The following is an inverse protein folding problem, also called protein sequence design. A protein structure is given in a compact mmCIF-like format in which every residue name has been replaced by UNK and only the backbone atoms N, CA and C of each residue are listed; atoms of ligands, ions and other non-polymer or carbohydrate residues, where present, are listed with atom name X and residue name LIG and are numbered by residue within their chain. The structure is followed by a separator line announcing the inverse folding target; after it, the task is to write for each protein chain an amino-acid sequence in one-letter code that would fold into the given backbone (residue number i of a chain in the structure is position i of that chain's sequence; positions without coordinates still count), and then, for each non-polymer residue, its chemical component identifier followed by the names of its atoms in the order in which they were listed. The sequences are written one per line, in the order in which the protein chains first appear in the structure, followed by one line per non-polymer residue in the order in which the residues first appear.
data_IF_975118750948
#
_entry.id   IF_975118750948
#
_cell.length_a   1.000
_cell.length_b   1.000
_cell.length_c   1.000
_cell.angle_alpha   90.00
_cell.angle_beta   90.00
_cell.angle_gamma   90.00
#
_symmetry.space_group_name_H-M   'P 1'
#
loop_
_entity.id
_entity.type
_entity.pdbx_description
1 polymer ?
#
# COMPACT_ATOMS: atom_id res chain seq x y z
N UNK A 1 42.18 -51.55 -41.97
CA UNK A 1 41.30 -51.21 -42.65
C UNK A 1 39.77 -51.38 -42.56
N UNK A 2 39.43 -50.00 -41.67
CA UNK A 2 37.70 -49.91 -41.55
C UNK A 2 37.72 -48.54 -40.94
N UNK A 3 37.17 -47.98 -41.73
CA UNK A 3 37.02 -46.46 -41.31
C UNK A 3 35.61 -46.54 -40.45
N UNK A 4 35.18 -45.62 -39.11
CA UNK A 4 34.33 -45.52 -38.61
C UNK A 4 33.71 -43.96 -38.59
N UNK A 5 32.75 -43.75 -39.00
CA UNK A 5 32.25 -42.43 -38.79
C UNK A 5 31.62 -42.15 -37.62
N UNK A 6 32.49 -41.07 -37.26
CA UNK A 6 31.45 -40.19 -35.80
C UNK A 6 30.15 -39.24 -36.23
N UNK A 7 28.95 -39.30 -35.86
CA UNK A 7 27.83 -38.65 -35.63
C UNK A 7 28.12 -38.07 -34.75
N UNK A 8 28.22 -36.52 -34.56
CA UNK A 8 28.28 -35.79 -33.84
C UNK A 8 26.29 -35.63 -33.65
N UNK A 9 26.16 -36.21 -32.49
CA UNK A 9 24.32 -35.59 -31.98
C UNK A 9 24.43 -34.21 -31.75
N UNK A 10 24.21 -33.66 -32.22
CA UNK A 10 23.83 -31.78 -31.55
C UNK A 10 22.26 -31.84 -30.77
N UNK A 11 22.80 -31.63 -29.00
CA UNK A 11 21.79 -31.88 -28.37
C UNK A 11 21.39 -30.01 -27.79
N UNK A 12 19.89 -30.07 -28.48
CA UNK A 12 19.66 -28.53 -28.73
C UNK A 12 19.28 -28.50 -26.88
N UNK A 13 19.92 -27.41 -26.03
CA UNK A 13 19.62 -26.58 -25.02
C UNK A 13 18.45 -25.46 -25.36
N UNK A 14 17.35 -26.20 -25.04
CA UNK A 14 16.07 -25.52 -25.23
C UNK A 14 16.16 -23.95 -24.06
N UNK A 15 16.17 -22.95 -24.38
CA UNK A 15 16.26 -21.98 -23.45
C UNK A 15 14.90 -21.28 -23.67
N UNK A 16 14.30 -21.69 -22.32
CA UNK A 16 12.74 -20.92 -21.81
C UNK A 16 13.12 -19.95 -21.35
N UNK A 17 13.29 -18.67 -22.13
CA UNK A 17 13.33 -17.47 -21.45
C UNK A 17 12.14 -17.16 -21.95
N UNK A 18 10.95 -17.39 -20.53
CA UNK A 18 9.60 -16.98 -21.12
C UNK A 18 9.77 -15.07 -20.78
N UNK A 19 8.91 -14.60 -22.20
CA UNK A 19 8.68 -13.41 -22.48
C UNK A 19 7.88 -13.22 -21.47
N UNK A 20 8.10 -11.84 -20.49
CA UNK A 20 7.30 -11.21 -19.89
C UNK A 20 8.03 -9.77 -20.10
N UNK A 21 8.08 -9.71 -21.42
CA UNK A 21 8.51 -7.91 -21.83
C UNK A 21 7.15 -8.03 -23.05
N UNK A 22 6.21 -7.33 -23.13
CA UNK A 22 5.54 -7.11 -24.02
C UNK A 22 3.80 -6.36 -23.97
N UNK A 23 4.22 -5.76 -23.01
CA UNK A 23 2.23 -4.72 -23.18
C UNK A 23 3.01 -3.48 -22.09
N UNK A 24 3.86 -2.76 -22.75
CA UNK A 24 4.54 -1.17 -22.23
C UNK A 24 4.61 -0.32 -23.38
N UNK A 25 3.10 -0.42 -24.55
CA UNK A 25 3.37 0.85 -25.48
C UNK A 25 2.11 0.57 -26.36
N UNK A 26 1.58 1.72 -25.93
CA UNK A 26 0.07 2.44 -26.59
C UNK A 26 -0.95 2.36 -25.39
N UNK A 27 -0.48 3.79 -24.40
CA UNK A 27 -1.20 4.98 -24.16
C UNK A 27 -0.31 6.26 -24.52
N UNK A 28 -0.56 6.70 -25.79
CA UNK A 28 -0.16 8.32 -26.31
C UNK A 28 -0.19 9.13 -25.33
N UNK A 29 0.21 9.92 -24.92
CA UNK A 29 0.36 11.64 -24.24
C UNK A 29 -0.16 12.36 -25.32
N UNK A 30 -1.29 12.39 -25.38
CA UNK A 30 -2.20 13.74 -25.82
C UNK A 30 -1.94 14.82 -24.79
N UNK A 31 -1.23 15.48 -24.65
CA UNK A 31 -1.19 16.65 -24.15
C UNK A 31 -2.68 17.71 -24.48
N UNK A 32 -4.18 17.27 -23.95
CA UNK A 32 -5.26 18.40 -24.16
C UNK A 32 -5.04 19.30 -22.94
N UNK A 33 -4.39 20.29 -23.30
CA UNK A 33 -4.97 21.74 -22.94
C UNK A 33 -6.25 21.80 -23.13
N UNK A 34 -7.23 21.81 -22.33
CA UNK A 34 -8.52 22.07 -22.57
C UNK A 34 -9.19 23.16 -21.04
N UNK A 35 -9.33 24.28 -21.19
CA UNK A 35 -9.57 25.89 -20.64
C UNK A 35 -11.47 24.82 -20.50
N UNK A 36 -11.84 24.46 -19.64
CA UNK A 36 -12.97 24.10 -19.47
C UNK A 36 -14.33 25.34 -19.33
N UNK A 37 -14.84 25.21 -20.31
CA UNK A 37 -16.16 26.19 -20.66
C UNK A 37 -17.46 25.45 -19.71
N UNK A 38 -17.97 26.72 -18.88
CA UNK A 38 -19.28 25.91 -18.43
C UNK A 38 -19.97 25.10 -19.05
N UNK A 39 -20.29 24.13 -19.34
CA UNK A 39 -21.29 23.07 -20.32
C UNK A 39 -22.34 22.83 -19.80
N UNK A 40 -23.77 22.99 -19.54
CA UNK A 40 -25.16 23.18 -19.10
C UNK A 40 -25.12 21.95 -20.39
N UNK A 41 -24.64 20.49 -19.81
CA UNK A 41 -25.62 19.47 -20.01
C UNK A 41 -25.66 18.68 -19.55
N UNK A 42 -27.37 18.14 -19.17
CA UNK A 42 -27.88 16.81 -18.87
C UNK A 42 -27.56 15.52 -19.18
N UNK A 43 -26.52 15.20 -19.23
CA UNK A 43 -26.12 13.71 -19.09
C UNK A 43 -26.38 12.69 -18.10
N UNK A 44 -27.07 11.59 -18.51
CA UNK A 44 -27.11 10.80 -17.44
C UNK A 44 -26.20 9.97 -16.90
N UNK A 45 -25.04 10.28 -16.99
CA UNK A 45 -23.80 9.59 -16.59
C UNK A 45 -23.89 9.62 -15.34
N UNK A 46 -23.92 8.23 -14.47
CA UNK A 46 -23.70 8.06 -13.21
C UNK A 46 -22.34 7.33 -12.46
N UNK A 47 -21.61 8.21 -13.47
CA UNK A 47 -20.37 8.21 -12.86
C UNK A 47 -20.05 8.98 -11.86
N UNK A 48 -19.45 8.58 -10.63
CA UNK A 48 -18.83 9.67 -9.52
C UNK A 48 -18.31 10.88 -10.25
N UNK A 49 -18.56 12.14 -9.39
CA UNK A 49 -17.64 13.06 -9.59
C UNK A 49 -16.31 12.88 -9.69
N UNK A 50 -15.23 12.86 -10.34
CA UNK A 50 -13.54 12.94 -10.29
C UNK A 50 -12.98 14.68 -8.80
N UNK A 51 -12.27 14.08 -7.86
CA UNK A 51 -11.79 15.39 -7.37
C UNK A 51 -10.51 16.02 -8.69
N UNK A 52 -10.58 17.35 -8.82
CA UNK A 52 -9.98 17.75 -10.54
C UNK A 52 -8.55 18.14 -9.64
N UNK A 53 -7.76 18.12 -10.60
CA UNK A 53 -6.34 19.02 -10.49
C UNK A 53 -6.48 20.31 -10.03
N UNK A 54 -6.22 20.66 -9.11
CA UNK A 54 -5.58 21.92 -8.29
C UNK A 54 -4.05 22.37 -8.08
N UNK A 55 -3.56 23.46 -8.90
CA UNK A 55 -2.30 24.17 -8.49
C UNK A 55 -2.42 24.51 -7.08
N UNK A 56 -1.06 23.59 -6.53
CA UNK A 56 -0.78 24.14 -5.20
C UNK A 56 -1.77 23.56 -4.03
N UNK A 57 -2.77 22.98 -4.45
CA UNK A 57 -3.32 22.91 -3.61
C UNK A 57 -4.42 21.16 -3.71
N UNK A 58 -4.99 20.96 -2.82
CA UNK A 58 -6.24 19.84 -2.63
C UNK A 58 -7.57 19.61 -2.84
N UNK A 59 -8.11 18.57 -3.91
CA UNK A 59 -9.63 18.85 -3.94
C UNK A 59 -9.99 17.34 -3.42
N UNK A 60 -11.13 17.72 -2.81
CA UNK A 60 -11.92 17.17 -1.93
C UNK A 60 -13.32 16.60 -2.41
N UNK A 61 -13.36 15.52 -2.73
CA UNK A 61 -15.11 15.33 -3.20
C UNK A 61 -16.19 14.33 -2.26
N UNK A 62 -16.90 14.99 -1.53
CA UNK A 62 -17.90 14.87 -0.34
C UNK A 62 -19.01 13.89 -0.95
N UNK A 63 -19.07 12.85 0.17
CA UNK A 63 -21.16 11.96 -0.45
C UNK A 63 -21.91 12.83 -0.04
N UNK A 64 -23.03 12.70 -1.07
CA UNK A 64 -23.76 13.75 -0.76
C UNK A 64 -24.83 13.89 -0.18
N UNK A 65 -24.38 12.66 1.40
CA UNK A 65 -25.16 12.16 2.31
C UNK A 65 -24.09 13.09 3.70
N UNK A 66 -23.19 14.14 3.49
CA UNK A 66 -22.23 14.18 4.46
C UNK A 66 -21.75 15.13 4.09
N UNK A 67 -22.10 16.35 3.96
CA UNK A 67 -21.18 17.54 3.49
C UNK A 67 -20.45 18.18 4.87
N UNK A 68 -20.08 17.69 5.56
CA UNK A 68 -19.50 18.74 6.98
C UNK A 68 -18.13 17.52 6.73
N UNK A 69 -17.00 18.02 6.94
CA UNK A 69 -15.85 17.40 7.34
C UNK A 69 -15.06 17.98 8.24
N UNK A 70 -14.70 17.26 8.93
CA UNK A 70 -13.02 17.43 10.03
C UNK A 70 -12.01 17.52 9.02
N UNK A 71 -11.31 18.91 9.49
CA UNK A 71 -9.60 18.74 8.65
C UNK A 71 -8.83 19.28 9.78
N UNK A 72 -7.76 18.83 9.28
CA UNK A 72 -6.24 19.53 10.13
C UNK A 72 -5.68 19.91 8.94
N UNK A 73 -5.23 21.28 8.68
CA UNK A 73 -3.95 21.38 7.28
C UNK A 73 -2.51 22.21 7.81
N UNK A 74 -1.69 21.78 7.80
CA UNK A 74 -0.32 22.26 8.15
C UNK A 74 0.09 23.15 6.87
N UNK A 75 0.71 23.65 6.86
CA UNK A 75 1.37 24.66 5.70
C UNK A 75 2.74 24.46 6.49
N UNK A 76 3.95 24.53 5.30
CA UNK A 76 5.42 24.62 5.84
C UNK A 76 5.50 25.98 6.29
N UNK A 77 5.21 26.85 5.68
CA UNK A 77 5.57 28.44 6.51
C UNK A 77 4.43 29.11 7.59
N UNK A 78 3.54 27.95 7.87
CA UNK A 78 2.64 28.43 9.31
C UNK A 78 1.34 29.43 8.47
N UNK A 79 1.61 29.72 7.25
CA UNK A 79 0.27 30.56 6.43
C UNK A 79 -1.01 29.73 7.06
N UNK A 80 -2.27 30.57 6.75
CA UNK A 80 -3.50 30.01 6.55
C UNK A 80 -3.62 29.69 5.05
N UNK A 81 -4.41 28.77 5.25
CA UNK A 81 -4.71 27.76 3.71
C UNK A 81 -5.90 28.40 3.53
N UNK A 82 -5.98 28.69 1.79
CA UNK A 82 -7.31 28.98 1.67
C UNK A 82 -8.43 28.29 1.31
N UNK A 83 -9.89 28.13 1.59
CA UNK A 83 -10.65 27.32 0.76
C UNK A 83 -11.90 27.76 0.18
N UNK A 84 -11.94 26.83 -0.34
CA UNK A 84 -13.42 27.10 -1.25
C UNK A 84 -13.93 25.99 -1.38
N UNK A 85 -15.46 26.48 -1.50
CA UNK A 85 -16.96 25.61 -1.88
C UNK A 85 -17.66 25.34 0.12
N UNK A 86 -16.97 25.99 0.96
CA UNK A 86 -17.23 25.92 2.31
C UNK A 86 -17.83 27.17 2.74
N UNK A 87 -18.47 27.47 4.09
CA UNK A 87 -18.74 29.00 4.45
C UNK A 87 -17.58 29.00 5.14
N UNK A 88 -16.65 28.75 5.50
CA UNK A 88 -15.39 28.86 6.11
C UNK A 88 -14.53 29.30 4.75
N UNK A 89 -13.60 30.17 4.71
CA UNK A 89 -12.84 30.44 3.02
C UNK A 89 -11.57 30.65 3.25
N UNK A 90 -10.69 30.54 4.87
CA UNK A 90 -9.75 30.06 5.42
C UNK A 90 -9.88 29.01 6.61
N UNK A 91 -8.27 28.21 6.61
CA UNK A 91 -8.09 27.39 7.74
C UNK A 91 -6.48 28.13 8.16
N UNK A 92 -6.81 28.34 9.92
CA UNK A 92 -5.38 28.01 10.53
C UNK A 92 -4.92 26.74 10.36
N UNK A 93 -3.37 27.21 10.11
CA UNK A 93 -2.42 25.71 9.91
C UNK A 93 -2.45 24.95 11.47
N UNK A 94 -2.51 23.90 11.55
CA UNK A 94 -2.19 22.85 12.65
C UNK A 94 -3.39 22.61 13.41
N UNK A 95 -4.34 23.63 13.18
CA UNK A 95 -5.52 23.81 13.71
C UNK A 95 -6.55 22.80 12.99
N UNK A 96 -7.51 21.69 14.10
CA UNK A 96 -9.14 20.70 13.77
C UNK A 96 -9.90 22.07 13.50
N UNK A 97 -10.62 21.69 11.99
CA UNK A 97 -11.68 22.42 12.11
C UNK A 97 -12.56 22.26 11.40
N UNK A 98 -13.59 22.19 12.13
CA UNK A 98 -15.32 21.25 11.08
C UNK A 98 -15.21 22.54 9.94
N UNK A 99 -15.71 22.29 8.72
CA UNK A 99 -15.82 22.90 7.77
C UNK A 99 -17.52 22.25 7.01
N UNK A 100 -18.56 23.45 6.70
CA UNK A 100 -19.74 23.04 6.71
C UNK A 100 -19.79 23.33 4.69
N UNK A 101 -19.71 22.35 3.83
CA UNK A 101 -19.28 22.21 2.32
C UNK A 101 -20.82 22.70 2.15
N UNK A 102 -20.77 23.56 1.32
CA UNK A 102 -22.15 24.25 -0.11
C UNK A 102 -22.36 23.41 -1.00
N UNK A 103 -21.75 22.46 -1.27
CA UNK A 103 -21.59 21.45 -2.35
C UNK A 103 -20.62 20.42 -2.26
N UNK A 104 -20.27 19.23 -3.43
CA UNK A 104 -19.62 18.23 -2.69
C UNK A 104 -18.07 18.38 -3.01
N UNK A 105 -17.64 19.73 -3.83
CA UNK A 105 -16.41 19.89 -3.72
C UNK A 105 -15.59 21.28 -2.71
N UNK A 106 -15.29 20.32 -2.69
CA UNK A 106 -13.79 21.35 -1.52
C UNK A 106 -12.57 21.32 -1.91
N UNK A 107 -12.17 22.75 -2.48
CA UNK A 107 -10.78 22.94 -2.30
C UNK A 107 -9.93 23.90 -1.36
N UNK A 108 -8.78 23.07 -0.89
CA UNK A 108 -7.86 23.43 0.01
C UNK A 108 -6.54 24.23 -0.84
N UNK A 109 -5.88 25.74 -1.01
CA UNK A 109 -4.96 25.78 -1.59
C UNK A 109 -3.91 26.70 -0.57
N UNK A 110 -3.07 26.19 -0.77
CA UNK A 110 -1.77 26.55 0.29
C UNK A 110 -0.44 25.77 0.05
N UNK A 111 0.46 26.32 1.10
CA UNK A 111 2.21 25.73 0.92
C UNK A 111 1.58 23.90 1.80
N UNK A 112 0.63 23.14 1.45
CA UNK A 112 0.48 22.11 2.57
C UNK A 112 1.54 20.99 2.55
N UNK A 113 1.82 21.34 3.67
CA UNK A 113 3.01 19.98 4.35
C UNK A 113 2.35 18.78 5.20
N UNK A 114 1.13 18.85 5.40
CA UNK A 114 0.31 18.07 6.27
C UNK A 114 -1.04 18.32 5.78
N UNK A 115 -1.47 17.17 5.37
CA UNK A 115 -3.38 17.33 5.16
C UNK A 115 -3.68 16.09 5.96
N UNK A 116 -4.77 16.34 6.70
CA UNK A 116 -5.58 14.92 7.79
C UNK A 116 -7.02 15.22 7.38
N UNK A 117 -7.33 14.65 6.86
CA UNK A 117 -9.52 14.26 6.65
C UNK A 117 -9.50 13.09 7.11
N UNK A 118 -8.82 12.11 7.09
CA UNK A 118 -8.92 10.53 7.63
C UNK A 118 -9.63 10.58 9.49
N UNK A 119 -10.39 10.21 9.82
CA UNK A 119 -11.24 9.88 10.83
C UNK A 119 -10.95 8.99 11.37
N UNK A 120 -9.72 8.49 12.28
CA UNK A 120 -8.97 7.76 13.01
C UNK A 120 -9.34 7.83 14.57
N UNK A 121 -9.72 9.05 15.03
CA UNK A 121 -10.02 8.77 16.64
C UNK A 121 -11.73 9.43 16.74
N UNK A 122 -12.66 9.52 15.36
CA UNK A 122 -13.81 9.62 15.57
C UNK A 122 -14.03 8.54 14.07
N UNK A 123 -14.10 7.21 14.04
CA UNK A 123 -14.47 5.95 12.98
C UNK A 123 -16.12 6.03 13.23
N UNK A 124 -16.49 6.41 14.39
CA UNK A 124 -18.12 6.84 14.25
C UNK A 124 -18.76 7.64 13.28
N UNK A 125 -17.81 8.69 12.62
CA UNK A 125 -18.87 9.69 12.31
C UNK A 125 -17.58 9.97 11.30
N UNK A 126 -16.75 9.33 10.17
CA UNK A 126 -16.19 9.30 8.80
C UNK A 126 -16.68 10.60 8.02
N UNK A 127 -15.62 11.26 7.63
CA UNK A 127 -15.95 12.19 6.43
C UNK A 127 -16.49 11.95 5.70
N UNK A 128 -16.56 10.72 4.75
CA UNK A 128 -17.27 9.97 3.78
C UNK A 128 -16.57 11.18 2.48
N UNK A 129 -15.39 10.55 2.44
CA UNK A 129 -15.16 11.17 1.22
C UNK A 129 -14.90 10.07 0.24
N UNK A 130 -15.37 10.59 -0.80
CA UNK A 130 -15.28 9.53 -2.23
C UNK A 130 -14.25 9.83 -3.09
N UNK A 131 -13.50 10.76 -3.44
CA UNK A 131 -12.51 11.21 -4.59
C UNK A 131 -11.52 12.22 -3.25
N UNK A 132 -9.98 12.11 -3.75
CA UNK A 132 -9.48 12.87 -3.37
C UNK A 132 -8.23 12.86 -3.95
N UNK A 133 -7.71 14.36 -4.58
CA UNK A 133 -6.48 14.54 -5.47
C UNK A 133 -5.53 15.66 -4.50
N UNK A 134 -4.55 15.26 -4.40
CA UNK A 134 -3.54 16.10 -3.75
C UNK A 134 -2.02 16.25 -4.85
N UNK A 135 -2.48 15.66 -6.11
CA UNK A 135 -1.20 15.75 -7.36
C UNK A 135 -0.44 16.85 -6.76
N UNK A 136 1.18 16.80 -6.95
CA UNK A 136 1.74 17.88 -7.56
C UNK A 136 2.02 18.72 -5.93
N UNK A 137 1.69 18.16 -4.69
CA UNK A 137 1.78 18.80 -3.79
C UNK A 137 3.35 18.61 -3.17
N UNK A 138 4.15 19.20 -3.60
CA UNK A 138 5.72 19.04 -4.02
C UNK A 138 5.75 19.01 -2.24
N UNK A 139 5.56 19.77 -1.37
CA UNK A 139 5.60 20.23 0.32
C UNK A 139 4.80 19.05 0.77
N UNK A 140 3.81 18.19 0.62
CA UNK A 140 3.63 17.48 0.96
C UNK A 140 4.15 16.19 2.08
N UNK A 141 3.93 16.10 3.38
CA UNK A 141 5.02 15.36 3.61
C UNK A 141 3.97 13.91 4.52
N UNK A 142 3.20 15.04 5.02
CA UNK A 142 1.92 13.26 5.50
C UNK A 142 0.38 13.62 5.28
N UNK A 143 -0.25 13.04 4.64
CA UNK A 143 -1.53 12.24 4.51
C UNK A 143 -2.39 11.64 5.16
N UNK A 144 -3.30 12.04 5.48
CA UNK A 144 -4.31 10.85 6.74
C UNK A 144 -5.54 11.06 5.65
N UNK A 145 -5.75 9.93 4.92
CA UNK A 145 -7.05 10.28 4.88
C UNK A 145 -7.62 8.50 4.58
N UNK A 146 -7.12 7.57 6.13
CA UNK A 146 -7.88 6.55 6.25
C UNK A 146 -9.66 6.71 7.00
N UNK A 147 -10.34 5.93 6.61
CA UNK A 147 -11.46 5.85 7.26
C UNK A 147 -12.68 6.72 6.40
N UNK A 148 -12.59 6.61 5.02
CA UNK A 148 -13.58 7.55 3.93
C UNK A 148 -13.84 6.38 3.41
N UNK A 149 -14.78 6.58 1.71
CA UNK A 149 -14.93 5.92 1.18
C UNK A 149 -14.90 6.17 -0.43
N UNK A 150 -13.09 7.38 -0.14
CA UNK A 150 -12.17 7.17 -1.30
C UNK A 150 -12.32 5.63 -2.50
N UNK A 151 -12.41 5.72 -3.88
CA UNK A 151 -12.62 5.46 -4.93
C UNK A 151 -11.29 5.42 -5.93
N UNK A 152 -10.73 6.70 -5.49
CA UNK A 152 -9.37 7.04 -6.10
C UNK A 152 -8.69 8.06 -5.18
N UNK A 153 -7.41 7.87 -5.57
CA UNK A 153 -6.52 8.75 -4.95
C UNK A 153 -5.33 9.23 -5.66
N UNK A 154 -4.98 10.21 -6.19
CA UNK A 154 -4.07 10.18 -6.94
C UNK A 154 -3.12 11.92 -5.47
N UNK A 155 -1.86 11.08 -5.87
CA UNK A 155 -0.53 11.15 -4.92
C UNK A 155 1.06 11.61 -5.73
N UNK A 156 0.58 11.75 -7.09
CA UNK A 156 1.62 11.79 -7.95
C UNK A 156 1.88 13.30 -7.84
N UNK A 157 3.51 13.34 -8.11
CA UNK A 157 4.60 14.88 -7.92
C UNK A 157 4.09 15.04 -6.49
N UNK A 158 3.73 14.17 -5.52
CA UNK A 158 4.11 14.36 -3.88
C UNK A 158 5.25 14.07 -3.09
N UNK A 159 6.71 14.24 -3.91
CA UNK A 159 7.67 13.95 -3.72
C UNK A 159 8.50 14.34 -2.15
N UNK A 160 7.94 14.84 -1.79
CA UNK A 160 8.37 15.24 -0.18
C UNK A 160 7.45 14.22 0.87
N UNK A 161 6.41 13.13 0.19
CA UNK A 161 5.64 12.22 1.39
C UNK A 161 6.38 11.68 2.19
N UNK A 162 6.69 11.62 3.06
CA UNK A 162 7.21 10.75 4.59
C UNK A 162 6.30 9.43 4.32
N UNK A 163 5.03 9.93 4.88
CA UNK A 163 3.62 9.14 5.11
C UNK A 163 2.41 8.89 4.59
N UNK A 164 1.98 8.03 4.35
CA UNK A 164 0.88 7.90 3.84
C UNK A 164 -0.01 7.12 4.47
N UNK A 165 -1.63 7.59 5.06
CA UNK A 165 -2.44 6.33 5.60
C UNK A 165 -3.64 6.70 4.98
N UNK A 166 -4.15 5.75 3.93
CA UNK A 166 -5.16 5.78 2.92
C UNK A 166 -6.56 4.06 3.66
N UNK A 167 -5.84 3.55 4.73
CA UNK A 167 -6.28 2.45 4.87
C UNK A 167 -8.08 2.43 5.15
N UNK A 168 -8.57 1.56 5.08
CA UNK A 168 -10.00 2.10 5.60
C UNK A 168 -10.82 2.50 4.23
N UNK A 169 -10.63 2.31 2.83
CA UNK A 169 -11.12 2.82 1.99
C UNK A 169 -11.68 1.59 1.07
N UNK A 170 -12.18 2.20 -0.42
CA UNK A 170 -12.73 1.50 -1.60
C UNK A 170 -11.47 1.36 -2.64
N UNK A 171 -10.38 1.83 -2.17
CA UNK A 171 -9.17 1.57 -3.65
C UNK A 171 -9.30 0.61 -4.13
N UNK A 172 -9.30 0.18 -5.36
CA UNK A 172 -8.68 -0.40 -6.53
C UNK A 172 -7.55 -0.54 -6.88
N UNK A 173 -7.05 0.12 -7.09
CA UNK A 173 -5.69 0.54 -7.38
C UNK A 173 -5.06 2.40 -6.42
N UNK A 174 -3.49 2.02 -6.61
CA UNK A 174 -2.88 2.77 -5.49
C UNK A 174 -1.79 2.68 -6.40
N UNK A 175 -1.37 4.31 -6.64
CA UNK A 175 0.28 4.56 -7.58
C UNK A 175 0.91 5.42 -6.52
N UNK A 176 2.09 4.58 -6.21
CA UNK A 176 3.04 5.63 -5.06
C UNK A 176 4.20 5.50 -5.78
N UNK A 177 4.28 5.00 -7.39
CA UNK A 177 5.99 5.28 -7.88
C UNK A 177 6.10 6.98 -7.68
N UNK A 178 7.68 6.98 -7.62
CA UNK A 178 8.06 8.28 -7.42
C UNK A 178 8.20 8.59 -6.14
N UNK A 179 7.50 8.04 -5.14
CA UNK A 179 7.89 9.01 -4.20
C UNK A 179 8.59 8.11 -2.72
N UNK A 180 9.96 8.63 -3.46
CA UNK A 180 11.18 8.00 -2.65
C UNK A 180 11.62 8.59 -1.61
N UNK A 181 10.67 9.42 -0.85
CA UNK A 181 11.18 10.13 0.68
C UNK A 181 9.97 8.87 1.24
N UNK A 182 8.78 8.19 0.71
CA UNK A 182 8.17 7.53 1.94
C UNK A 182 8.52 6.60 2.91
N UNK A 183 8.59 6.86 3.95
CA UNK A 183 8.73 5.89 4.90
C UNK A 183 7.90 5.16 5.67
N UNK A 184 6.35 5.30 5.61
CA UNK A 184 5.42 4.26 6.30
C UNK A 184 4.58 4.71 5.20
N UNK A 185 3.42 3.34 4.71
CA UNK A 185 2.77 3.41 3.66
C UNK A 185 1.54 2.49 4.18
N UNK A 186 0.66 2.65 5.18
CA UNK A 186 -0.69 2.04 5.27
C UNK A 186 -1.89 2.15 4.26
N UNK A 187 -2.12 1.02 3.61
CA UNK A 187 -3.33 1.28 2.82
C UNK A 187 -4.06 0.08 2.93
N UNK A 188 -3.86 -0.69 4.14
CA UNK A 188 -4.68 -1.76 4.43
C UNK A 188 -6.53 -1.95 4.50
N UNK A 189 -6.90 -2.82 4.46
CA UNK A 189 -8.61 -2.70 4.53
C UNK A 189 -9.19 -1.49 2.91
N UNK A 190 -8.64 -2.20 1.56
CA UNK A 190 -8.95 -1.79 0.74
C UNK A 190 -9.38 -2.75 -0.34
N UNK A 191 -9.23 -2.73 -1.81
CA UNK A 191 -9.63 -3.54 -2.63
C UNK A 191 -8.84 -3.78 -3.91
N UNK A 192 -7.35 -3.31 -3.20
CA UNK A 192 -6.26 -3.29 -4.14
C UNK A 192 -6.03 -4.90 -4.46
N UNK A 193 -5.74 -5.11 -6.04
CA UNK A 193 -5.37 -6.38 -6.51
C UNK A 193 -3.99 -6.66 -6.96
N UNK A 194 -3.07 -4.85 -7.22
CA UNK A 194 -1.40 -5.17 -7.25
C UNK A 194 -1.22 -3.41 -6.10
N UNK A 195 -0.12 -4.10 -5.51
CA UNK A 195 0.88 -3.15 -5.36
C UNK A 195 2.13 -3.16 -5.47
N UNK A 196 2.47 -1.84 -6.20
CA UNK A 196 4.33 -1.73 -6.53
C UNK A 196 4.69 -0.86 -5.69
N UNK A 197 5.80 -1.17 -5.01
CA UNK A 197 6.64 -0.59 -3.84
C UNK A 197 8.23 -0.57 -3.86
N UNK A 198 8.23 -1.44 -5.33
CA UNK A 198 9.67 -0.79 -5.74
C UNK A 198 9.90 0.41 -6.29
N UNK A 199 11.65 0.54 -5.43
CA UNK A 199 12.22 2.26 -5.75
C UNK A 199 11.98 2.68 -3.94
N UNK A 200 10.88 2.62 -3.41
CA UNK A 200 10.60 3.08 -2.38
C UNK A 200 11.87 3.05 -0.98
N UNK A 201 12.50 3.01 -1.45
CA UNK A 201 13.69 3.03 -0.68
C UNK A 201 14.17 3.45 0.69
N UNK A 202 13.38 4.20 1.30
CA UNK A 202 12.96 5.31 2.53
C UNK A 202 12.36 4.40 3.29
N UNK A 203 11.44 3.35 2.87
CA UNK A 203 9.83 2.72 3.50
C UNK A 203 10.47 1.56 4.91
N UNK A 204 9.99 2.28 5.79
CA UNK A 204 10.42 1.62 7.14
C UNK A 204 8.99 0.02 7.58
N UNK A 205 8.11 0.66 6.56
CA UNK A 205 6.64 0.31 7.49
C UNK A 205 5.72 0.09 6.36
N UNK A 206 5.49 -0.92 6.02
CA UNK A 206 4.07 -1.17 4.63
C UNK A 206 3.41 -2.16 5.72
N UNK A 207 2.09 -1.64 5.48
CA UNK A 207 0.56 -1.82 6.02
C UNK A 207 -0.26 -1.90 5.11
N UNK A 208 -0.40 -3.37 4.16
CA UNK A 208 -1.60 -3.81 2.91
C UNK A 208 -2.51 -4.54 3.13
N UNK A 209 -2.42 -5.24 4.73
CA UNK A 209 -3.36 -6.11 5.02
C UNK A 209 -4.76 -5.91 4.00
N UNK A 210 -5.68 -6.99 4.43
CA UNK A 210 -6.94 -6.74 4.00
C UNK A 210 -7.25 -6.17 2.98
N UNK A 211 -6.65 -7.04 1.82
CA UNK A 211 -6.31 -6.53 0.68
C UNK A 211 -7.02 -7.71 -0.39
N UNK A 212 -6.77 -7.65 -1.83
CA UNK A 212 -7.31 -8.78 -2.72
C UNK A 212 -5.79 -9.11 -3.38
N UNK A 213 -4.40 -8.41 -2.87
CA UNK A 213 -3.35 -8.75 -3.46
C UNK A 213 -2.91 -10.61 -3.90
N UNK A 214 -2.36 -10.83 -5.04
CA UNK A 214 -2.51 -11.65 -5.36
C UNK A 214 -0.22 -12.29 -5.64
N UNK A 215 -0.05 -11.60 -5.69
CA UNK A 215 1.96 -11.16 -5.04
C UNK A 215 2.11 -9.56 -4.62
N UNK A 216 3.12 -9.86 -3.78
CA UNK A 216 3.56 -8.48 -3.44
C UNK A 216 5.31 -8.85 -3.04
N UNK A 217 5.86 -8.07 -3.78
CA UNK A 217 7.48 -7.69 -4.27
C UNK A 217 8.18 -6.64 -3.07
N UNK A 218 8.98 -7.05 -1.79
CA UNK A 218 9.57 -6.01 -1.56
C UNK A 218 11.01 -6.09 -1.22
N UNK A 219 11.13 -7.15 -2.33
CA UNK A 219 12.93 -7.71 -2.37
C UNK A 219 14.19 -6.06 -2.48
N UNK A 220 14.72 -6.26 -1.82
CA UNK A 220 15.79 -5.15 -2.01
C UNK A 220 15.43 -3.97 -0.95
N UNK A 221 14.29 -3.85 -0.79
CA UNK A 221 13.45 -2.81 0.61
C UNK A 221 14.36 -2.87 2.00
N UNK A 222 15.90 -2.54 1.64
CA UNK A 222 16.69 -2.57 2.78
C UNK A 222 17.02 -2.42 4.18
N UNK A 223 15.67 -0.95 4.37
CA UNK A 223 15.30 -0.43 5.36
C UNK A 223 14.27 -0.64 6.18
N UNK A 224 13.00 -1.68 5.67
CA UNK A 224 12.42 -2.25 5.59
C UNK A 224 11.72 -3.24 7.11
N UNK A 225 11.70 -2.60 7.85
CA UNK A 225 11.58 -2.43 9.68
C UNK A 225 10.33 -3.76 9.87
N UNK A 226 8.54 -3.06 9.20
CA UNK A 226 7.97 -4.13 9.55
C UNK A 226 6.95 -4.22 8.26
N UNK A 227 6.77 -5.31 8.03
CA UNK A 227 5.41 -5.98 6.85
C UNK A 227 4.42 -6.42 7.41
N UNK A 228 3.04 -5.63 7.25
CA UNK A 228 1.69 -6.22 7.43
C UNK A 228 1.27 -6.38 6.23
N UNK A 229 1.20 -7.75 5.41
CA UNK A 229 0.61 -8.27 4.49
C UNK A 229 -0.57 -8.87 4.42
N UNK A 230 -1.04 -9.31 5.88
CA UNK A 230 -2.04 -10.55 6.43
C UNK A 230 -3.76 -10.19 5.78
N UNK A 231 -4.17 -11.08 5.32
CA UNK A 231 -5.69 -11.53 4.52
C UNK A 231 -5.77 -10.53 3.62
N UNK A 232 -4.74 -11.39 2.45
CA UNK A 232 -4.76 -10.74 0.76
C UNK A 232 -4.84 -12.66 0.36
N UNK A 233 -4.57 -12.62 -0.69
CA UNK A 233 -4.44 -13.82 -1.56
C UNK A 233 -2.87 -14.54 -2.30
N UNK A 234 -2.25 -13.98 -1.10
CA UNK A 234 -0.58 -14.02 -1.59
C UNK A 234 -0.13 -15.56 -1.51
N UNK A 235 0.54 -16.24 -3.40
CA UNK A 235 0.69 -17.51 -3.12
C UNK A 235 2.21 -17.20 -2.89
N UNK A 236 3.07 -16.18 -2.89
CA UNK A 236 4.46 -16.11 -2.57
C UNK A 236 4.54 -14.68 -1.97
N UNK A 237 6.06 -14.34 -1.31
CA UNK A 237 6.38 -13.67 -0.62
C UNK A 237 7.41 -13.60 -0.50
N UNK A 238 8.30 -12.42 -1.50
CA UNK A 238 9.83 -12.52 -1.65
C UNK A 238 10.20 -11.24 -1.02
N UNK A 239 10.77 -11.88 0.66
CA UNK A 239 11.70 -10.64 1.42
C UNK A 239 13.20 -10.53 1.42
N UNK A 240 13.64 -11.37 0.09
CA UNK A 240 14.80 -11.20 -0.10
C UNK A 240 15.40 -9.92 0.18
N UNK A 241 16.90 -9.89 1.05
CA UNK A 241 17.44 -8.38 0.98
C UNK A 241 16.96 -7.46 1.85
N UNK A 242 15.63 -7.42 2.18
CA UNK A 242 15.21 -6.93 3.83
C UNK A 242 15.90 -6.75 4.82
N UNK A 243 17.04 -6.71 4.64
CA UNK A 243 17.92 -6.78 5.60
C UNK A 243 17.76 -5.95 7.12
N UNK A 244 16.62 -4.93 7.40
CA UNK A 244 16.37 -4.56 8.67
C UNK A 244 14.98 -5.08 9.34
N UNK A 245 14.63 -6.23 8.28
CA UNK A 245 13.40 -6.54 8.86
C UNK A 245 13.11 -7.35 10.04
N UNK A 246 12.04 -6.73 10.69
CA UNK A 246 12.00 -7.77 12.09
C UNK A 246 10.47 -8.03 12.76
N UNK A 247 9.50 -7.03 11.91
CA UNK A 247 8.43 -7.90 11.79
C UNK A 247 7.56 -8.23 10.31
N UNK A 248 6.68 -9.48 10.89
CA UNK A 248 6.18 -9.86 9.16
C UNK A 248 5.48 -10.39 9.78
N UNK A 249 3.77 -10.30 9.26
CA UNK A 249 2.70 -10.84 9.66
C UNK A 249 2.14 -10.91 8.25
N UNK A 250 1.82 -12.25 8.14
CA UNK A 250 1.36 -12.85 6.52
C UNK A 250 0.66 -14.02 6.73
N UNK A 251 -0.15 -13.95 7.73
CA UNK A 251 -1.77 -14.78 8.29
C UNK A 251 -2.10 -14.70 6.97
N UNK A 252 -3.51 -15.71 6.71
CA UNK A 252 -4.66 -15.67 5.80
C UNK A 252 -4.46 -15.14 4.45
N UNK A 253 -3.22 -15.77 4.28
CA UNK A 253 -3.21 -15.88 2.45
C UNK A 253 -3.06 -17.34 2.52
N UNK A 254 -2.25 -17.51 1.38
CA UNK A 254 -2.04 -18.53 0.49
C UNK A 254 -0.68 -19.29 0.19
N UNK A 255 -0.17 -19.32 0.87
CA UNK A 255 1.28 -19.46 0.91
C UNK A 255 1.59 -20.57 1.57
N UNK A 256 1.96 -21.66 0.24
CA UNK A 256 2.03 -23.21 0.83
C UNK A 256 3.84 -23.49 1.54
N UNK A 257 4.35 -24.74 1.35
CA UNK A 257 5.15 -25.17 1.52
C UNK A 257 6.73 -24.13 1.34
N UNK A 258 6.31 -24.17 -0.02
CA UNK A 258 7.59 -23.71 -0.51
C UNK A 258 7.60 -22.48 -0.73
N UNK A 259 6.83 -21.94 -0.78
CA UNK A 259 6.81 -19.96 -0.28
C UNK A 259 7.43 -19.89 0.99
N UNK A 260 6.97 -21.24 2.21
CA UNK A 260 6.87 -20.74 3.36
C UNK A 260 9.20 -20.86 3.67
N UNK A 261 8.99 -22.07 2.86
CA UNK A 261 10.74 -22.39 3.25
C UNK A 261 11.51 -21.03 2.50
N UNK A 262 11.06 -20.91 1.15
CA UNK A 262 11.61 -19.02 0.34
C UNK A 262 11.83 -18.25 1.61
N UNK A 263 11.01 -17.92 2.31
CA UNK A 263 10.69 -16.36 3.20
C UNK A 263 11.61 -16.96 4.38
N UNK A 264 11.55 -18.39 4.78
CA UNK A 264 12.78 -18.84 6.03
C UNK A 264 13.90 -18.50 5.82
N UNK A 265 14.13 -18.90 4.44
CA UNK A 265 15.91 -18.89 3.75
C UNK A 265 15.95 -17.55 3.54
N UNK A 266 15.10 -16.31 3.54
CA UNK A 266 15.59 -15.02 2.88
C UNK A 266 14.83 -14.11 4.43
N UNK A 267 14.49 -14.49 5.61
CA UNK A 267 14.43 -13.41 6.50
C UNK A 267 16.19 -13.33 7.03
N UNK A 268 16.39 -12.32 7.42
CA UNK A 268 17.44 -11.61 7.88
C UNK A 268 18.58 -12.14 9.13
N UNK A 269 19.28 -12.01 9.51
CA UNK A 269 19.79 -12.51 11.15
C UNK A 269 19.32 -11.29 11.79
N UNK A 270 19.16 -12.02 13.47
CA UNK A 270 18.75 -10.71 14.12
C UNK A 270 19.78 -11.19 15.19
N UNK A 271 19.64 -10.16 16.35
CA UNK A 271 20.29 -9.81 17.35
C UNK A 271 19.22 -11.04 18.44
N UNK A 272 19.60 -11.26 19.68
CA UNK A 272 18.94 -11.85 20.87
C UNK A 272 17.72 -10.46 21.27
N UNK A 273 17.98 -9.45 21.42
CA UNK A 273 17.58 -7.80 21.66
C UNK A 273 16.30 -7.58 20.75
N UNK A 274 16.10 -8.35 19.67
CA UNK A 274 15.53 -7.40 19.12
C UNK A 274 13.76 -8.05 18.51
N UNK A 275 13.52 -9.07 19.51
CA UNK A 275 11.66 -9.36 19.80
C UNK A 275 11.54 -9.43 18.10
N UNK A 276 12.05 -9.87 17.41
CA UNK A 276 11.89 -10.04 15.61
C UNK A 276 10.55 -11.47 15.78
N UNK A 277 9.79 -11.17 14.81
CA UNK A 277 8.73 -11.87 15.10
C UNK A 277 8.05 -12.13 13.41
N UNK A 278 7.69 -13.62 13.32
CA UNK A 278 7.00 -13.62 12.25
C UNK A 278 5.56 -14.23 12.61
N UNK A 279 4.35 -13.76 11.87
CA UNK A 279 3.09 -14.44 12.48
C UNK A 279 2.79 -15.19 10.89
N UNK A 280 2.50 -16.33 10.61
CA UNK A 280 2.63 -16.83 9.78
C UNK A 280 1.25 -17.50 10.07
N UNK A 281 0.32 -17.85 10.58
CA UNK A 281 -1.22 -18.34 10.27
C UNK A 281 -1.87 -17.91 11.19
N UNK A 282 -3.35 -18.20 11.26
CA UNK A 282 -4.39 -18.13 12.51
C UNK A 282 -5.10 -19.15 12.71
N UNK A 283 -5.27 -19.59 13.75
CA UNK A 283 -6.80 -20.26 13.82
C UNK A 283 -7.80 -19.53 14.58
N UNK A 284 -8.06 -18.30 14.34
CA UNK A 284 -9.61 -17.86 14.69
C UNK A 284 -10.83 -18.49 14.38
N UNK A 285 -11.44 -18.74 14.98
CA UNK A 285 -13.26 -18.99 14.52
C UNK A 285 -13.60 -17.97 13.64
N UNK A 286 -13.91 -18.76 12.66
CA UNK A 286 -14.65 -18.06 11.44
C UNK A 286 -14.10 -17.62 10.49
N UNK A 287 -12.69 -17.93 10.48
CA UNK A 287 -11.59 -17.15 9.37
C UNK A 287 -10.97 -18.62 8.71
N UNK A 288 -11.43 -18.36 6.93
CA UNK A 288 -10.49 -19.38 6.31
C UNK A 288 -8.69 -19.06 6.63
N UNK A 289 -7.75 -19.85 7.04
CA UNK A 289 -6.84 -19.85 6.57
C UNK A 289 -6.40 -20.28 5.53
N UNK A 290 -5.70 -20.03 4.46
CA UNK A 290 -5.20 -20.60 3.26
C UNK A 290 -3.96 -21.29 3.24
N UNK A 291 -2.70 -20.17 4.66
CA UNK A 291 -1.53 -21.01 4.54
C UNK A 291 -1.15 -22.61 4.88
N UNK A 292 -0.19 -22.70 4.79
CA UNK A 292 0.49 -23.81 5.48
C UNK A 292 0.69 -23.76 6.57
N UNK A 293 0.40 -24.89 7.65
CA UNK A 293 0.32 -24.84 9.23
C UNK A 293 1.34 -25.79 9.64
N UNK A 294 1.59 -27.12 8.61
CA UNK A 294 2.76 -27.79 9.26
C UNK A 294 4.26 -27.39 8.84
N UNK A 295 5.14 -26.80 10.16
CA UNK A 295 6.43 -26.47 9.81
C UNK A 295 6.98 -27.98 10.18
N UNK A 296 6.67 -29.15 10.30
CA UNK A 296 7.59 -29.99 10.26
C UNK A 296 8.23 -31.36 9.06
N UNK A 297 7.36 -31.43 8.14
CA UNK A 297 7.26 -31.30 7.13
C UNK A 297 6.89 -30.49 6.15
N UNK A 298 7.86 -30.30 4.58
CA UNK A 298 8.67 -32.02 4.27
C UNK A 298 10.24 -31.50 5.32
N UNK A 299 10.91 -32.28 4.98
CA UNK A 299 12.09 -32.07 5.97
C UNK A 299 13.05 -30.93 5.24
N UNK A 300 13.01 -30.05 4.36
CA UNK A 300 13.68 -29.19 3.89
C UNK A 300 13.04 -27.49 4.52
N UNK A 301 11.77 -27.96 4.69
CA UNK A 301 10.68 -26.89 5.32
C UNK A 301 11.30 -26.67 6.84
N UNK A 302 11.10 -27.58 7.16
CA UNK A 302 11.45 -28.00 8.52
C UNK A 302 13.20 -27.36 9.42
N UNK A 303 13.51 -27.60 8.39
CA UNK A 303 15.08 -27.59 8.55
C UNK A 303 15.25 -26.05 8.31
N UNK A 304 14.40 -25.22 6.87
CA UNK A 304 14.72 -24.03 7.12
C UNK A 304 13.75 -22.92 8.04
N UNK A 305 12.42 -23.44 8.90
CA UNK A 305 12.29 -23.35 10.08
C UNK A 305 12.66 -23.03 11.21
N UNK A 306 13.39 -24.15 11.70
CA UNK A 306 14.33 -24.40 12.50
C UNK A 306 15.26 -23.42 12.52
N UNK A 307 16.09 -23.19 11.46
CA UNK A 307 17.16 -22.23 11.47
C UNK A 307 16.46 -21.25 11.38
N UNK A 308 15.70 -20.73 11.25
CA UNK A 308 14.50 -19.21 10.91
C UNK A 308 14.81 -18.81 12.88
N UNK A 309 14.17 -20.01 13.31
CA UNK A 309 14.54 -19.82 14.64
C UNK A 309 15.26 -19.90 15.41
N UNK A 310 16.06 -20.85 15.28
CA UNK A 310 17.46 -21.42 16.36
C UNK A 310 18.92 -20.26 15.83
N UNK A 311 18.73 -20.11 14.86
CA UNK A 311 20.02 -19.36 14.43
C UNK A 311 19.91 -18.05 13.98
N UNK A 312 18.35 -17.65 13.08
CA UNK A 312 18.18 -16.48 12.50
C UNK A 312 17.35 -15.63 13.55
N UNK A 313 16.90 -15.95 14.85
CA UNK A 313 16.54 -15.59 15.97
C UNK A 313 15.60 -14.93 16.04
N UNK A 314 14.35 -15.71 15.16
CA UNK A 314 13.05 -14.99 14.86
C UNK A 314 12.25 -15.99 15.68
N UNK A 315 11.10 -15.52 16.35
CA UNK A 315 10.12 -16.07 16.97
C UNK A 315 8.73 -16.60 15.90
N UNK A 316 8.40 -17.21 15.92
CA UNK A 316 7.48 -17.60 14.88
C UNK A 316 6.40 -17.78 15.63
N UNK A 317 5.27 -17.21 15.28
CA UNK A 317 3.96 -17.26 15.86
C UNK A 317 2.91 -17.61 14.75
N UNK A 318 1.68 -17.87 15.64
CA UNK A 318 0.58 -17.85 14.91
C UNK A 318 -0.45 -17.06 16.02
N UNK A 319 -2.02 -16.52 15.57
CA UNK A 319 -2.77 -16.24 15.79
C UNK A 319 -3.71 -17.20 16.63
N UNK A 320 -3.87 -17.45 17.46
CA UNK A 320 -4.61 -18.27 18.35
C UNK A 320 -6.53 -17.84 18.20
N UNK A 321 -7.45 -18.67 18.38
CA UNK A 321 -8.59 -18.61 18.12
C UNK A 321 -9.34 -16.95 19.25
N UNK A 322 -8.56 -16.84 20.58
CA UNK A 322 -8.75 -15.50 20.88
C UNK A 322 -7.87 -14.32 20.79
N UNK A 323 -7.64 -14.53 19.58
CA UNK A 323 -6.67 -13.12 19.02
C UNK A 323 -4.93 -12.96 19.44
N UNK A 324 -4.77 -13.63 20.35
CA UNK A 324 -3.60 -13.70 21.13
C UNK A 324 -2.60 -14.35 20.10
N UNK A 325 -1.31 -13.43 20.08
CA UNK A 325 0.18 -13.88 19.17
C UNK A 325 0.98 -15.08 20.04
N UNK A 326 1.05 -16.24 19.63
CA UNK A 326 1.45 -17.29 20.32
C UNK A 326 2.43 -17.76 19.66
N UNK A 327 3.68 -18.40 20.45
CA UNK A 327 4.80 -18.35 19.41
C UNK A 327 4.76 -20.14 19.40
N UNK A 328 5.51 -20.96 18.47
CA UNK A 328 5.34 -21.85 17.85
C UNK A 328 6.30 -23.25 18.11
#
# INVERSE_FOLDING_TARGET
MTKFKTHKKKGAAAIVTASVLALIALFGMTACSNAAQPGTGTDGSTALPEAPFVEGGASLILSPDKLDIEVTVRTSDGTPVTVEGCDKTTLTSGTETVLHAKGRLVILKGKISKLDCGNFAHYKNPNKLTDLNVQGLTALQYLYCAYNQLTALNVQGCTALQGLNCGFNKLTALDVQGLSALQWLHCGSNRLTELNVQGLTALKELGCGLNHLTALNVQGLTVLQKLYCWGNQLTALNVQGCSALQELNCHENRLNADAFKKIFDDLPQQQNSDNAACILYTERTGVTEGNHKDFTAPPDLAAAFNNAKTVKKWKMCKIDADWHKVEL
#
